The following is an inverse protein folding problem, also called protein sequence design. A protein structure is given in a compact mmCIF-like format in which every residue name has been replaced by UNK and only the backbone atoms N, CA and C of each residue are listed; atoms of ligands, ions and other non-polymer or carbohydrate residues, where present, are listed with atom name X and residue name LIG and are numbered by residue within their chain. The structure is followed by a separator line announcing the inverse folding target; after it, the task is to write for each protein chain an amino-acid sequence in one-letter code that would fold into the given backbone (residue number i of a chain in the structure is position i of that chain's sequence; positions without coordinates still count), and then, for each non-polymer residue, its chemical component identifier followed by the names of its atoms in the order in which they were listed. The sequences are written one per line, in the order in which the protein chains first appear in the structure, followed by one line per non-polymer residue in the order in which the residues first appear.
data_IF_708358898769
#
_entry.id   IF_708358898769
#
_cell.length_a   1.000
_cell.length_b   1.000
_cell.length_c   1.000
_cell.angle_alpha   90.00
_cell.angle_beta   90.00
_cell.angle_gamma   90.00
#
_symmetry.space_group_name_H-M   'P 1'
#
loop_
_entity.id
_entity.type
_entity.pdbx_description
1 polymer ?
#
# COMPACT_ATOMS: atom_id res chain seq x y z
N UNK A 1 4.30 14.06 -8.31
CA UNK A 1 3.36 14.13 -9.29
C UNK A 1 3.28 12.81 -9.89
N UNK A 2 2.00 11.79 -8.92
CA UNK A 2 2.13 10.76 -9.21
C UNK A 2 1.81 10.53 -10.29
N UNK A 3 2.27 9.60 -11.05
CA UNK A 3 1.60 8.75 -12.90
C UNK A 3 0.48 8.90 -12.96
N UNK A 4 -0.19 9.40 -14.33
CA UNK A 4 -1.62 9.86 -14.42
C UNK A 4 -2.31 7.80 -14.65
N UNK A 5 -3.45 7.53 -14.03
CA UNK A 5 -3.73 6.10 -13.66
C UNK A 5 -4.28 6.06 -15.05
N UNK A 6 -4.32 6.96 -16.43
CA UNK A 6 -4.43 6.58 -17.80
C UNK A 6 -3.55 6.01 -18.25
N UNK A 7 -2.41 6.10 -17.47
CA UNK A 7 -0.96 5.61 -18.35
C UNK A 7 -0.52 4.41 -17.90
N UNK A 8 -1.06 4.25 -16.56
CA UNK A 8 -0.81 2.58 -16.08
C UNK A 8 -1.91 1.72 -16.24
N UNK A 9 -3.06 2.25 -16.57
CA UNK A 9 -4.35 1.36 -16.48
C UNK A 9 -4.98 1.98 -17.61
N UNK A 10 -6.19 0.88 -18.32
CA UNK A 10 -6.73 0.74 -19.43
C UNK A 10 -8.36 0.12 -19.12
N UNK A 11 -9.07 0.96 -19.19
CA UNK A 11 -10.68 -0.29 -19.17
C UNK A 11 -11.05 -0.82 -20.18
N UNK A 12 -11.60 -2.09 -20.14
CA UNK A 12 -11.51 -3.01 -21.57
C UNK A 12 -13.24 -2.52 -21.44
N UNK A 13 -13.77 -1.96 -22.85
CA UNK A 13 -15.25 -1.61 -23.47
C UNK A 13 -16.27 -2.64 -22.81
N UNK A 14 -17.53 -2.24 -22.65
CA UNK A 14 -18.30 -3.48 -21.83
C UNK A 14 -18.47 -4.52 -22.80
N UNK A 15 -18.94 -5.78 -22.28
CA UNK A 15 -19.46 -6.83 -23.46
C UNK A 15 -17.79 -7.57 -24.01
N UNK A 16 -16.84 -6.69 -23.89
CA UNK A 16 -15.39 -7.39 -24.37
C UNK A 16 -15.07 -8.49 -23.39
N UNK A 17 -14.61 -9.74 -24.19
CA UNK A 17 -13.99 -10.50 -23.75
C UNK A 17 -12.34 -10.74 -23.71
N UNK A 18 -11.13 -10.74 -23.06
CA UNK A 18 -10.08 -11.02 -23.52
C UNK A 18 -9.77 -12.28 -24.09
N UNK A 19 -10.56 -12.99 -24.46
CA UNK A 19 -10.71 -14.53 -25.32
C UNK A 19 -10.87 -14.27 -26.66
N UNK A 20 -11.59 -13.33 -26.63
CA UNK A 20 -12.52 -12.96 -28.19
C UNK A 20 -11.02 -12.35 -28.77
N UNK A 21 -11.28 -12.32 -30.22
CA UNK A 21 -10.50 -11.93 -31.37
C UNK A 21 -10.34 -10.35 -30.91
N UNK A 22 -11.20 -9.56 -30.72
CA UNK A 22 -11.29 -8.16 -30.53
C UNK A 22 -10.70 -8.27 -29.01
N UNK A 23 -10.75 -8.64 -27.94
CA UNK A 23 -10.48 -8.68 -26.99
C UNK A 23 -8.42 -8.77 -26.94
N UNK A 24 -8.56 -9.89 -27.77
CA UNK A 24 -6.65 -10.05 -27.73
C UNK A 24 -6.28 -8.73 -28.56
N UNK A 25 -7.06 -8.26 -29.43
CA UNK A 25 -6.23 -7.22 -30.14
C UNK A 25 -6.05 -5.78 -29.39
N UNK A 26 -7.48 -5.60 -28.83
CA UNK A 26 -7.06 -4.79 -27.25
C UNK A 26 -5.97 -4.85 -26.51
N UNK A 27 -6.20 -5.78 -25.91
CA UNK A 27 -4.45 -6.31 -25.23
C UNK A 27 -3.17 -6.39 -25.99
N UNK A 28 -3.20 -6.42 -26.87
CA UNK A 28 -1.98 -6.17 -27.46
C UNK A 28 -1.59 -4.98 -27.98
N UNK A 29 -2.90 -4.13 -28.34
CA UNK A 29 -2.79 -2.43 -28.67
C UNK A 29 -2.16 -1.85 -27.08
N UNK A 30 -2.46 -2.38 -25.73
CA UNK A 30 -2.33 -1.86 -25.05
C UNK A 30 -1.12 -2.80 -23.70
N UNK A 31 -0.33 -2.83 -24.26
CA UNK A 31 0.96 -3.81 -24.00
C UNK A 31 1.52 -3.24 -23.05
N UNK A 32 1.76 -3.44 -21.81
CA UNK A 32 2.47 -2.62 -20.66
C UNK A 32 1.44 -1.34 -19.50
N UNK A 33 0.71 -1.60 -19.78
CA UNK A 33 -0.68 -1.35 -19.37
C UNK A 33 -1.36 -2.35 -18.56
N UNK A 34 -2.34 -1.98 -17.29
CA UNK A 34 -3.09 -3.18 -16.31
C UNK A 34 -4.24 -2.66 -17.35
N UNK A 35 -4.63 -4.16 -17.79
CA UNK A 35 -6.16 -4.20 -18.11
C UNK A 35 -7.24 -4.47 -17.42
N UNK A 36 -7.95 -3.37 -16.88
CA UNK A 36 -8.99 -4.02 -16.29
C UNK A 36 -10.32 -3.99 -17.06
N UNK A 37 -10.88 -5.05 -17.00
CA UNK A 37 -12.39 -5.53 -17.59
C UNK A 37 -13.30 -4.68 -16.46
N UNK A 38 -14.62 -4.90 -17.40
CA UNK A 38 -15.87 -3.82 -16.69
C UNK A 38 -15.72 -4.15 -15.19
N UNK A 39 -16.06 -5.17 -14.48
CA UNK A 39 -16.23 -5.60 -12.76
C UNK A 39 -15.07 -5.81 -12.19
N UNK A 40 -13.28 -5.51 -12.37
CA UNK A 40 -12.53 -4.86 -11.92
C UNK A 40 -12.42 -3.49 -11.77
N UNK A 41 -12.74 -2.76 -13.15
CA UNK A 41 -13.16 -1.07 -13.03
C UNK A 41 -14.44 -1.04 -12.14
N UNK A 42 -15.12 -1.08 -12.02
CA UNK A 42 -16.77 -1.05 -11.03
C UNK A 42 -15.79 -1.19 -9.62
N UNK A 43 -15.23 -2.54 -9.17
CA UNK A 43 -14.21 -2.26 -7.68
C UNK A 43 -13.40 -1.02 -7.36
N UNK A 44 -12.85 -1.06 -8.32
CA UNK A 44 -11.58 0.26 -8.02
C UNK A 44 -12.52 1.52 -8.16
N UNK A 45 -13.45 1.77 -8.87
CA UNK A 45 -14.19 2.99 -9.00
C UNK A 45 -14.75 3.02 -7.39
N UNK A 46 -15.31 1.95 -7.36
CA UNK A 46 -16.26 2.16 -6.02
C UNK A 46 -15.10 2.24 -4.49
N UNK A 47 -13.93 1.41 -5.16
CA UNK A 47 -13.79 1.86 -3.18
C UNK A 47 -12.73 3.41 -3.45
N UNK A 48 -12.27 3.78 -4.81
CA UNK A 48 -12.00 4.99 -4.84
C UNK A 48 -13.04 6.32 -4.23
N UNK A 49 -14.35 6.23 -4.63
CA UNK A 49 -15.04 6.89 -4.01
C UNK A 49 -15.53 6.54 -2.33
N UNK A 50 -15.32 5.70 -2.08
CA UNK A 50 -14.99 5.28 -0.83
C UNK A 50 -14.23 6.42 -0.02
N UNK A 51 -12.50 6.06 -0.46
CA UNK A 51 -11.80 6.71 -0.32
C UNK A 51 -11.79 8.02 -0.24
N UNK A 52 -12.56 8.86 -1.00
CA UNK A 52 -12.89 10.26 -1.17
C UNK A 52 -14.02 10.40 -0.31
N UNK A 53 -15.13 9.46 -0.10
CA UNK A 53 -15.87 10.19 0.80
C UNK A 53 -15.58 9.60 2.61
N UNK A 54 -14.19 8.96 2.86
CA UNK A 54 -13.69 8.66 4.02
C UNK A 54 -13.09 10.42 4.91
N UNK A 55 -13.68 10.95 5.72
CA UNK A 55 -13.01 12.27 6.17
C UNK A 55 -11.48 12.55 5.94
N UNK A 56 -10.79 11.21 6.55
CA UNK A 56 -8.91 11.03 6.82
C UNK A 56 -8.67 11.46 5.50
N UNK A 57 -9.00 10.09 4.24
CA UNK A 57 -8.58 9.53 3.49
C UNK A 57 -8.89 11.02 1.93
N UNK A 58 -10.02 11.59 2.28
CA UNK A 58 -10.46 12.36 1.14
C UNK A 58 -9.27 13.15 0.75
N UNK A 59 -8.34 14.00 2.03
CA UNK A 59 -7.23 14.67 1.41
C UNK A 59 -6.14 14.13 1.27
N UNK A 60 -5.61 13.10 1.28
CA UNK A 60 -4.65 12.08 0.80
C UNK A 60 -5.35 12.25 -0.90
N UNK A 61 -6.67 11.61 -1.23
CA UNK A 61 -6.83 11.37 -2.34
C UNK A 61 -7.16 12.29 -3.29
N UNK A 62 -7.11 13.42 -2.91
CA UNK A 62 -7.58 15.14 -3.48
C UNK A 62 -6.10 15.59 -3.44
N UNK A 63 -5.12 15.25 -2.95
CA UNK A 63 -3.82 15.99 -3.26
C UNK A 63 -3.60 17.11 -1.86
N UNK A 64 -4.47 17.21 -1.17
CA UNK A 64 -4.41 18.08 -0.08
C UNK A 64 -3.08 17.68 1.12
N UNK A 65 -2.86 17.12 0.96
CA UNK A 65 -1.65 16.33 1.84
C UNK A 65 -0.54 16.12 1.16
N UNK A 66 0.61 17.21 1.56
CA UNK A 66 1.89 17.15 0.98
C UNK A 66 3.15 16.19 1.06
N UNK A 67 3.43 15.32 0.34
CA UNK A 67 4.03 14.13 0.59
C UNK A 67 4.30 13.59 -0.69
N UNK A 68 4.78 12.50 -0.90
CA UNK A 68 4.94 11.76 -2.24
C UNK A 68 4.73 10.12 -2.15
N UNK A 69 4.33 9.83 -3.00
CA UNK A 69 3.91 8.52 -3.54
C UNK A 69 4.86 7.29 -3.78
N UNK A 70 5.00 6.18 -3.43
CA UNK A 70 6.19 5.10 -3.73
C UNK A 70 7.66 5.72 -4.17
N UNK A 71 7.75 6.42 -3.23
CA UNK A 71 9.28 7.22 -3.09
C UNK A 71 9.98 5.37 -2.30
N UNK A 72 11.51 5.04 -2.74
CA UNK A 72 12.46 3.89 -2.39
C UNK A 72 12.99 4.43 -1.34
N UNK A 73 13.24 3.90 -0.43
CA UNK A 73 14.27 3.73 0.52
C UNK A 73 15.55 3.25 1.05
N UNK A 74 16.38 3.13 0.71
CA UNK A 74 17.14 2.21 1.08
C UNK A 74 18.32 2.12 2.44
N UNK A 75 18.55 1.71 3.28
CA UNK A 75 19.78 1.40 4.15
C UNK A 75 20.28 0.00 4.37
N UNK A 76 21.58 0.39 4.97
CA UNK A 76 22.14 -0.75 5.38
C UNK A 76 21.87 -1.45 7.05
N UNK A 77 21.66 -2.41 6.92
CA UNK A 77 21.36 -3.09 8.57
C UNK A 77 22.71 -3.13 9.46
N UNK A 78 22.71 -2.37 10.78
CA UNK A 78 24.19 -2.88 10.96
C UNK A 78 24.55 -3.69 11.45
N UNK A 79 24.04 -4.48 12.05
CA UNK A 79 24.05 -6.07 12.43
C UNK A 79 24.42 -6.72 11.76
N UNK A 80 23.80 -6.71 10.56
CA UNK A 80 23.45 -8.28 9.17
C UNK A 80 24.53 -7.63 8.55
N UNK A 81 24.40 -6.45 7.69
CA UNK A 81 25.45 -5.62 6.62
C UNK A 81 24.25 -6.03 5.49
N UNK A 82 23.19 -6.65 5.84
CA UNK A 82 22.21 -6.63 4.63
C UNK A 82 21.43 -5.07 4.11
N UNK A 83 21.56 -5.08 2.80
CA UNK A 83 20.66 -4.15 2.19
C UNK A 83 19.22 -4.35 2.17
N UNK A 84 18.49 -2.87 2.85
CA UNK A 84 17.14 -2.78 3.52
C UNK A 84 16.48 -2.20 2.18
N UNK A 85 15.39 -2.15 2.38
CA UNK A 85 14.49 -1.20 1.27
C UNK A 85 12.83 -1.11 1.75
N UNK A 86 12.54 -0.09 2.10
CA UNK A 86 11.08 0.35 2.26
C UNK A 86 10.62 1.10 0.86
N UNK A 87 8.99 0.80 0.65
CA UNK A 87 9.00 1.69 -0.68
C UNK A 87 6.95 2.16 0.05
N UNK A 88 7.15 2.86 0.44
CA UNK A 88 5.34 3.46 1.54
C UNK A 88 4.82 3.69 0.33
N UNK A 89 3.81 3.10 0.36
CA UNK A 89 2.35 3.19 -0.39
C UNK A 89 2.53 5.64 -0.71
N UNK A 90 2.49 6.21 0.27
CA UNK A 90 2.46 7.56 1.09
C UNK A 90 3.59 7.88 2.33
N UNK A 91 4.34 8.62 1.65
CA UNK A 91 5.03 9.57 2.72
C UNK A 91 4.94 11.07 3.49
N UNK A 92 4.74 11.67 4.17
CA UNK A 92 4.72 13.42 4.56
C UNK A 92 5.99 14.03 4.26
N UNK A 93 5.76 14.94 3.74
CA UNK A 93 7.17 15.79 3.36
C UNK A 93 8.18 15.81 4.01
N UNK A 94 7.32 16.07 5.63
CA UNK A 94 8.05 16.33 7.02
C UNK A 94 8.65 14.93 7.60
N UNK A 95 8.68 13.68 6.58
CA UNK A 95 8.86 12.28 7.18
C UNK A 95 7.87 11.98 8.46
N UNK A 96 6.97 12.77 8.80
CA UNK A 96 6.19 12.61 9.80
C UNK A 96 5.31 11.04 10.05
N UNK A 97 4.38 10.92 8.89
CA UNK A 97 3.48 9.97 8.92
C UNK A 97 4.22 9.39 7.73
N UNK A 98 3.51 7.88 7.69
CA UNK A 98 3.79 7.24 6.77
C UNK A 98 2.45 6.14 6.48
N UNK A 99 1.51 6.45 5.30
CA UNK A 99 0.25 6.15 4.76
C UNK A 99 0.13 4.97 4.13
N UNK A 100 0.15 3.89 4.18
CA UNK A 100 -0.30 2.36 3.69
C UNK A 100 -1.24 1.83 3.27
N UNK A 101 -1.94 1.63 1.86
CA UNK A 101 -3.14 1.44 1.30
C UNK A 101 -3.09 -0.16 1.27
N UNK A 102 -4.36 -1.02 2.25
CA UNK A 102 -4.90 -2.27 1.99
C UNK A 102 -5.62 -2.24 1.32
N UNK A 103 -5.93 -3.00 0.59
CA UNK A 103 -7.88 -3.88 -0.01
C UNK A 103 -7.69 -4.89 0.86
N UNK A 104 -8.61 -4.96 1.16
CA UNK A 104 -9.34 -6.47 2.24
C UNK A 104 -10.98 -6.82 1.70
N UNK A 105 -11.15 -7.38 2.48
CA UNK A 105 -12.54 -8.37 2.39
C UNK A 105 -13.21 -7.80 3.06
N UNK A 106 -12.67 -7.31 4.61
CA UNK A 106 -13.19 -6.85 5.64
C UNK A 106 -12.46 -6.01 6.59
N UNK A 107 -12.58 -4.66 6.19
CA UNK A 107 -12.18 -3.68 6.73
C UNK A 107 -12.88 -3.34 8.56
N UNK A 108 -13.13 -3.91 9.10
CA UNK A 108 -13.92 -3.76 10.62
C UNK A 108 -12.87 -4.11 10.92
N UNK A 109 -13.21 -3.61 12.55
CA UNK A 109 -11.44 -3.81 13.68
C UNK A 109 -11.20 -5.60 13.47
N UNK A 110 -11.75 -6.57 13.78
CA UNK A 110 -11.45 -7.73 14.21
C UNK A 110 -11.25 -7.97 12.65
N UNK A 111 -11.67 -7.76 11.28
CA UNK A 111 -11.58 -8.44 10.09
C UNK A 111 -9.88 -8.22 9.38
N UNK A 112 -10.05 -6.45 10.14
CA UNK A 112 -8.32 -6.09 10.10
C UNK A 112 -7.32 -6.28 10.71
N UNK A 113 -7.75 -6.54 11.98
CA UNK A 113 -6.74 -7.34 12.88
C UNK A 113 -6.47 -8.41 12.33
N UNK A 114 -7.35 -9.39 11.51
CA UNK A 114 -6.62 -11.07 11.43
C UNK A 114 -6.10 -10.80 9.95
N UNK A 115 -6.09 -9.58 8.76
CA UNK A 115 -5.56 -9.31 8.17
C UNK A 115 -3.98 -8.95 8.18
N UNK A 116 -4.12 -7.70 9.30
CA UNK A 116 -2.40 -7.72 10.46
C UNK A 116 -2.02 -8.96 10.93
N UNK A 117 -2.12 -9.63 11.50
CA UNK A 117 -1.59 -11.30 11.45
C UNK A 117 -1.36 -11.90 10.92
N UNK A 118 -2.41 -12.45 9.69
CA UNK A 118 -2.17 -13.16 8.67
C UNK A 118 -0.99 -12.52 7.84
N UNK A 119 -0.75 -11.50 7.56
CA UNK A 119 0.20 -11.16 6.06
C UNK A 119 1.11 -10.03 7.32
N UNK A 120 1.40 -10.45 8.08
CA UNK A 120 2.25 -9.81 9.14
C UNK A 120 2.75 -8.05 8.94
N UNK A 121 1.63 -7.27 9.02
CA UNK A 121 1.26 -5.75 8.76
C UNK A 121 2.53 -5.26 9.64
N UNK A 122 2.38 -5.92 10.95
CA UNK A 122 3.28 -5.43 12.22
C UNK A 122 4.65 -5.79 11.58
N UNK A 123 5.27 -6.07 10.94
CA UNK A 123 6.55 -6.52 10.47
C UNK A 123 6.79 -5.41 9.53
N UNK A 124 6.03 -5.10 8.08
CA UNK A 124 5.95 -4.18 7.31
C UNK A 124 6.04 -2.59 8.35
N UNK A 125 5.02 -2.46 9.25
CA UNK A 125 5.55 -1.17 9.70
C UNK A 125 6.59 -0.80 10.63
N UNK A 126 7.28 -1.91 11.37
CA UNK A 126 8.25 -1.22 11.83
C UNK A 126 9.57 -1.36 11.09
N UNK A 127 9.46 -2.40 10.20
CA UNK A 127 10.59 -2.21 8.90
C UNK A 127 10.66 -1.05 8.12
N UNK A 128 9.24 -0.78 7.84
CA UNK A 128 9.75 0.76 7.05
C UNK A 128 10.16 1.97 7.79
N UNK A 129 9.48 1.82 9.46
CA UNK A 129 10.32 3.08 10.37
C UNK A 129 11.77 3.10 10.47
N UNK A 130 11.74 1.66 10.57
CA UNK A 130 13.60 1.37 10.60
C UNK A 130 14.34 1.85 9.47
N UNK A 131 13.54 1.48 8.53
CA UNK A 131 14.20 1.38 7.19
C UNK A 131 14.63 3.23 6.84
N UNK A 132 13.41 4.01 6.83
CA UNK A 132 13.33 5.18 6.75
C UNK A 132 14.19 5.84 7.15
N UNK A 133 13.97 5.67 8.91
CA UNK A 133 15.14 6.70 10.44
C UNK A 133 16.83 6.17 9.38
N UNK A 134 16.89 4.61 9.05
CA UNK A 134 18.36 4.89 8.53
C UNK A 134 18.77 5.37 7.46
N UNK A 135 18.05 5.52 6.56
CA UNK A 135 17.89 6.65 5.59
C UNK A 135 18.36 8.08 5.85
N UNK A 136 17.07 8.06 6.22
CA UNK A 136 17.34 9.86 6.28
C UNK A 136 18.15 10.27 7.63
N UNK A 137 17.83 9.84 8.52
CA UNK A 137 18.20 9.93 9.74
C UNK A 137 16.70 10.71 10.75
N UNK A 138 15.80 10.26 10.36
CA UNK A 138 14.88 11.09 10.91
C UNK A 138 13.46 9.72 10.94
N UNK A 139 13.13 9.47 12.15
CA UNK A 139 11.92 8.26 12.23
C UNK A 139 11.01 9.06 12.01
N UNK A 140 9.95 8.53 11.07
CA UNK A 140 8.56 8.39 11.27
C UNK A 140 7.90 8.21 12.17
N UNK A 141 7.28 9.50 12.91
CA UNK A 141 6.26 9.35 14.20
C UNK A 141 5.06 8.56 14.11
N UNK A 142 4.43 8.41 13.25
CA UNK A 142 3.28 7.33 13.19
C UNK A 142 3.37 6.43 11.87
N UNK A 143 2.50 5.21 11.74
CA UNK A 143 2.71 4.22 10.52
C UNK A 143 0.66 4.36 10.51
N UNK A 144 0.40 4.78 9.04
CA UNK A 144 -1.21 4.58 9.43
C UNK A 144 -1.62 3.27 8.02
N UNK A 145 -2.12 2.65 8.35
CA UNK A 145 -2.87 1.75 7.46
C UNK A 145 -4.57 2.34 6.92
N UNK A 146 -4.67 2.55 5.89
CA UNK A 146 -5.97 2.99 5.00
C UNK A 146 -6.60 1.55 4.18
N UNK A 147 -7.14 0.74 4.92
CA UNK A 147 -7.66 -0.19 5.27
C UNK A 147 -9.04 0.15 3.91
N UNK A 148 -8.80 -0.53 2.82
CA UNK A 148 -10.72 -0.47 1.96
C UNK A 148 -11.47 -1.55 1.64
N UNK A 149 -12.59 -1.99 1.24
CA UNK A 149 -12.65 -2.89 0.89
C UNK A 149 -12.86 -3.54 -0.38
N UNK A 150 -13.02 -4.68 -1.08
CA UNK A 150 -13.06 -4.66 -2.48
C UNK A 150 -14.36 -5.45 -2.99
N UNK A 151 -14.81 -5.38 -1.57
CA UNK A 151 -16.51 -5.76 -1.84
C UNK A 151 -17.26 -5.09 -1.05
N UNK A 152 -18.83 -5.15 -1.54
CA UNK A 152 -19.69 -4.48 -0.61
C UNK A 152 -19.73 -4.49 0.87
N UNK A 153 -19.57 -3.23 1.85
CA UNK A 153 -20.32 -2.23 1.10
C UNK A 153 -18.95 -1.36 0.61
N UNK A 154 -17.84 -1.72 0.34
CA UNK A 154 -16.96 -0.79 0.61
C UNK A 154 -16.15 0.02 1.19
N UNK A 155 -16.11 -0.77 2.53
CA UNK A 155 -15.97 0.44 3.64
C UNK A 155 -14.46 0.79 3.39
N UNK A 156 -13.99 2.33 4.15
CA UNK A 156 -12.60 2.44 4.03
C UNK A 156 -12.80 2.71 5.71
N UNK A 157 -11.64 1.83 6.28
CA UNK A 157 -11.21 2.50 7.84
C UNK A 157 -9.63 2.60 7.66
N UNK A 158 -9.10 3.48 8.77
CA UNK A 158 -8.31 3.64 9.13
C UNK A 158 -7.38 3.73 10.48
N UNK A 159 -6.29 2.81 10.27
CA UNK A 159 -5.55 2.36 11.42
C UNK A 159 -4.18 2.67 12.20
N UNK A 160 -3.83 3.46 12.99
CA UNK A 160 -2.68 3.30 13.46
C UNK A 160 -2.15 2.11 14.06
N UNK A 161 -0.83 1.83 13.56
CA UNK A 161 0.26 0.80 14.24
C UNK A 161 0.44 1.64 15.48
N UNK A 162 0.25 0.90 16.99
CA UNK A 162 0.43 1.21 17.72
C UNK A 162 1.60 0.99 18.79
N UNK A 163 2.41 1.39 19.47
CA UNK A 163 3.85 1.15 19.97
C UNK A 163 3.79 -0.65 20.24
N UNK A 164 2.71 -1.31 20.79
CA UNK A 164 3.07 -2.51 20.71
C UNK A 164 3.04 -3.46 19.70
N UNK A 165 2.65 -2.75 18.49
CA UNK A 165 2.31 -3.40 17.10
C UNK A 165 3.73 -3.57 17.12
N UNK A 166 4.30 -2.12 16.95
CA UNK A 166 5.37 -1.46 16.36
C UNK A 166 6.88 -2.64 17.12
N UNK A 167 6.63 -2.58 18.29
CA UNK A 167 7.74 -3.40 19.25
C UNK A 167 7.74 -4.89 18.80
N UNK A 168 7.00 -5.17 18.58
CA UNK A 168 6.57 -7.10 18.41
C UNK A 168 7.09 -6.52 16.85
N UNK A 169 6.55 -5.71 15.71
CA UNK A 169 7.11 -5.83 14.59
C UNK A 169 8.74 -5.98 14.72
N UNK A 170 9.24 -5.19 15.10
CA UNK A 170 10.63 -4.92 15.51
C UNK A 170 11.38 -6.09 15.78
N UNK A 171 10.93 -6.84 16.69
CA UNK A 171 11.26 -8.08 17.17
C UNK A 171 11.66 -9.38 16.07
N UNK A 172 10.56 -8.87 15.36
CA UNK A 172 10.02 -10.24 14.38
C UNK A 172 11.01 -10.06 12.80
N UNK A 173 10.95 -8.68 12.72
CA UNK A 173 11.59 -7.80 11.64
C UNK A 173 13.36 -8.65 12.07
N UNK A 174 14.10 -8.77 13.06
CA UNK A 174 15.06 -8.70 13.96
C UNK A 174 15.61 -10.42 13.45
N UNK A 175 14.68 -11.10 14.15
CA UNK A 175 14.74 -12.01 13.84
C UNK A 175 14.81 -12.70 11.95
N UNK A 176 13.85 -12.26 11.35
CA UNK A 176 13.87 -12.90 9.88
C UNK A 176 15.31 -12.01 9.63
N UNK A 177 15.61 -11.01 9.72
CA UNK A 177 17.12 -10.43 9.02
C UNK A 177 18.30 -11.24 9.37
N UNK A 178 18.28 -11.92 10.75
CA UNK A 178 19.16 -12.84 11.44
C UNK A 178 19.31 -14.12 10.66
N UNK A 179 18.31 -14.51 10.46
CA UNK A 179 17.68 -16.12 9.37
C UNK A 179 18.47 -15.79 8.16
N UNK A 180 18.11 -14.54 7.42
CA UNK A 180 18.43 -14.38 6.28
C UNK A 180 20.00 -14.03 6.15
N UNK A 181 20.75 -12.96 6.70
CA UNK A 181 21.68 -13.36 6.82
C UNK A 181 22.65 -14.81 7.36
N UNK A 182 22.32 -15.60 7.52
CA UNK A 182 22.96 -16.99 8.21
C UNK A 182 22.83 -18.06 6.32
N UNK A 183 22.04 -17.89 5.38
CA UNK A 183 22.26 -18.38 4.31
C UNK A 183 23.35 -18.01 3.36
#
# INVERSE_FOLDING_TARGET
PGENADEIAVRMPAGMKKTTKEGKAFVAEHKGKIILNPSDAYVVDQMMLSLREHPFTAGLVNGELKGKSEQSFFCTDPETGLELKARPDFLMDDLSLIIDLKSTVDASPKGFQSSVARYRYFVQSSHYLDVIEGATGTRPQAFLFVAVEKVRPFATAVYMADQAMIDFGKQQAREDLNNIAQW
#
